data_IF_911978601151
#
_entry.id   IF_911978601151
#
_cell.length_a   1.000
_cell.length_b   1.000
_cell.length_c   1.000
_cell.angle_alpha   90.00
_cell.angle_beta   90.00
_cell.angle_gamma   90.00
#
_symmetry.space_group_name_H-M   'P 1'
#
loop_
_entity.id
_entity.type
_entity.pdbx_description
1 polymer ?
#
# COMPACT_ATOMS: atom_id res chain seq x y z
N UNK A 1 1.82 21.86 -21.74
CA UNK A 1 2.32 20.58 -21.55
C UNK A 1 3.72 21.04 -21.29
N UNK A 2 4.41 21.78 -21.60
CA UNK A 2 5.71 22.36 -20.99
C UNK A 2 5.49 21.90 -19.89
N UNK A 3 4.92 23.20 -18.71
CA UNK A 3 4.59 23.18 -17.53
C UNK A 3 3.82 21.98 -16.63
N UNK A 4 3.44 21.07 -17.32
CA UNK A 4 3.36 19.71 -16.58
C UNK A 4 4.09 18.86 -16.25
N UNK A 5 5.26 18.94 -17.80
CA UNK A 5 6.45 18.24 -17.83
C UNK A 5 7.81 18.89 -16.92
N UNK A 6 7.51 20.24 -16.50
CA UNK A 6 8.60 20.63 -15.37
C UNK A 6 7.87 20.58 -14.13
N UNK A 7 6.54 20.52 -13.93
CA UNK A 7 6.03 20.01 -12.05
C UNK A 7 6.69 18.34 -11.99
N UNK A 8 6.36 17.46 -12.95
CA UNK A 8 6.70 16.19 -13.00
C UNK A 8 8.46 15.98 -12.86
N UNK A 9 8.92 16.48 -13.50
CA UNK A 9 10.23 16.38 -13.16
C UNK A 9 10.56 16.77 -11.62
N UNK A 10 10.25 18.02 -11.22
CA UNK A 10 10.23 18.67 -10.12
C UNK A 10 9.76 17.66 -8.92
N UNK A 11 8.35 17.31 -9.35
CA UNK A 11 8.29 16.40 -8.72
C UNK A 11 8.98 14.93 -8.17
N UNK A 12 9.28 14.13 -9.77
CA UNK A 12 10.88 13.47 -9.01
C UNK A 12 12.26 13.69 -8.96
N UNK A 13 12.13 14.45 -8.79
CA UNK A 13 13.14 15.11 -8.23
C UNK A 13 13.49 15.30 -6.61
N UNK A 14 11.73 15.90 -6.40
CA UNK A 14 12.10 16.10 -4.56
C UNK A 14 11.41 14.91 -3.71
N UNK A 15 10.78 13.77 -4.56
CA UNK A 15 10.83 12.75 -4.10
C UNK A 15 12.11 11.35 -3.96
N UNK A 16 13.15 11.70 -5.40
CA UNK A 16 14.68 11.28 -4.80
C UNK A 16 15.53 11.65 -3.90
N UNK A 17 15.20 13.20 -3.82
CA UNK A 17 15.98 13.64 -3.02
C UNK A 17 15.71 13.56 -1.15
N UNK A 18 14.23 13.50 -1.15
CA UNK A 18 13.66 13.27 0.12
C UNK A 18 14.53 11.55 0.77
N UNK A 19 13.85 10.82 -0.43
CA UNK A 19 14.78 9.39 -0.18
C UNK A 19 16.28 9.60 0.34
N UNK A 20 16.77 10.36 -0.45
CA UNK A 20 18.30 10.05 -0.11
C UNK A 20 18.46 10.75 1.28
N UNK A 21 17.98 11.83 1.43
CA UNK A 21 18.05 12.67 2.55
C UNK A 21 17.60 12.18 3.92
N UNK A 22 16.79 10.86 3.93
CA UNK A 22 15.85 10.00 4.88
C UNK A 22 16.59 9.10 5.13
N UNK A 23 17.79 8.98 4.38
CA UNK A 23 18.66 7.45 4.69
C UNK A 23 18.17 6.50 5.13
N UNK A 24 16.94 6.00 4.52
CA UNK A 24 15.79 5.22 4.63
C UNK A 24 16.28 4.15 5.17
N UNK A 25 16.43 3.40 6.57
CA UNK A 25 16.35 2.15 7.33
C UNK A 25 15.47 1.00 6.75
N UNK A 26 15.95 0.03 7.06
CA UNK A 26 15.45 -1.36 7.43
C UNK A 26 15.76 -1.48 9.03
N UNK A 27 15.22 -0.78 9.95
CA UNK A 27 15.14 -1.44 11.05
C UNK A 27 13.58 -1.56 11.89
N UNK A 28 13.17 -2.45 11.63
CA UNK A 28 11.46 -3.18 11.34
C UNK A 28 10.90 -2.59 12.40
N UNK A 29 11.92 -2.76 13.47
CA UNK A 29 10.62 -2.59 15.18
C UNK A 29 11.22 -1.70 16.11
N UNK A 30 12.61 -1.03 15.74
CA UNK A 30 13.78 -1.20 16.94
C UNK A 30 13.71 0.14 17.73
N UNK A 31 12.92 1.21 17.79
CA UNK A 31 12.83 2.49 19.06
C UNK A 31 11.53 2.73 19.86
N UNK A 32 11.31 2.29 20.76
CA UNK A 32 10.55 2.43 22.21
C UNK A 32 11.73 3.72 22.45
N UNK A 33 10.47 4.95 22.49
CA UNK A 33 11.15 6.29 22.90
C UNK A 33 10.61 6.08 24.60
N UNK A 34 12.21 6.55 25.03
CA UNK A 34 11.97 6.41 26.82
C UNK A 34 11.14 7.60 27.38
N UNK A 35 10.72 8.71 27.02
CA UNK A 35 10.18 9.90 27.20
C UNK A 35 8.35 9.84 27.40
N UNK A 36 8.13 9.33 25.73
CA UNK A 36 6.49 9.27 25.10
C UNK A 36 5.79 7.76 24.87
N UNK A 37 6.91 7.10 24.86
CA UNK A 37 6.67 5.62 24.76
C UNK A 37 6.13 4.60 23.52
N UNK A 38 6.20 5.12 22.33
CA UNK A 38 5.44 4.34 21.17
C UNK A 38 6.61 4.21 20.24
N UNK A 39 5.76 3.05 20.18
CA UNK A 39 6.55 2.42 18.38
C UNK A 39 5.60 1.95 17.21
N UNK A 40 5.62 2.65 16.17
CA UNK A 40 4.61 2.65 15.09
C UNK A 40 3.66 1.37 14.84
N UNK A 41 4.47 0.65 14.94
CA UNK A 41 4.29 -0.56 14.33
C UNK A 41 3.66 -1.77 15.32
N UNK A 42 4.37 -1.37 16.46
CA UNK A 42 3.27 -1.73 17.65
C UNK A 42 2.22 -1.15 17.75
N UNK A 43 1.76 -0.05 17.28
CA UNK A 43 0.48 1.31 17.55
C UNK A 43 -0.70 0.30 16.90
N UNK A 44 0.49 -0.47 15.28
CA UNK A 44 -0.76 -0.83 14.86
C UNK A 44 -1.64 -2.09 15.40
N UNK A 45 -0.65 -2.76 15.88
CA UNK A 45 -1.28 -4.46 16.65
C UNK A 45 -1.69 -3.90 17.90
N UNK A 46 -1.74 -2.90 18.51
CA UNK A 46 -1.63 -2.62 20.06
C UNK A 46 -2.87 -1.40 20.52
N UNK A 47 -3.28 -0.62 19.21
CA UNK A 47 -4.29 0.05 19.40
C UNK A 47 -5.36 0.40 18.78
N UNK A 48 -5.30 -0.59 17.95
CA UNK A 48 -7.03 -1.86 17.10
C UNK A 48 -6.67 -2.92 17.81
N UNK A 49 -7.97 -3.29 18.34
CA UNK A 49 -8.47 -4.38 18.73
C UNK A 49 -8.13 -5.63 17.52
N UNK A 50 -7.15 -6.35 17.54
CA UNK A 50 -6.56 -7.37 16.81
C UNK A 50 -8.07 -7.99 15.81
N UNK A 51 -9.14 -8.40 16.45
CA UNK A 51 -10.11 -8.91 15.91
C UNK A 51 -10.86 -7.44 15.12
N UNK A 52 -10.84 -6.57 15.23
CA UNK A 52 -11.42 -5.57 14.44
C UNK A 52 -10.00 -5.65 12.83
N UNK A 53 -8.68 -5.64 13.34
CA UNK A 53 -8.09 -5.31 12.56
C UNK A 53 -8.08 -6.61 11.55
N UNK A 54 -8.01 -7.99 12.18
CA UNK A 54 -8.13 -9.15 11.41
C UNK A 54 -9.70 -9.02 10.43
N UNK A 55 -10.64 -8.77 11.18
CA UNK A 55 -11.53 -8.33 10.44
C UNK A 55 -11.53 -7.46 9.25
N UNK A 56 -10.87 -6.36 9.44
CA UNK A 56 -10.86 -5.38 8.22
C UNK A 56 -9.88 -5.95 7.22
N UNK A 57 -8.47 -7.01 7.46
CA UNK A 57 -7.29 -7.21 6.69
C UNK A 57 -8.22 -8.67 5.76
N UNK A 58 -9.16 -9.18 6.40
CA UNK A 58 -10.21 -10.13 5.95
C UNK A 58 -11.04 -9.54 4.84
N UNK A 59 -11.77 -8.63 4.86
CA UNK A 59 -12.51 -8.08 4.36
C UNK A 59 -11.44 -6.99 3.08
N UNK A 60 -10.61 -6.20 3.38
CA UNK A 60 -9.98 -6.02 2.32
C UNK A 60 -9.11 -7.44 1.40
N UNK A 61 -8.74 -7.87 2.11
CA UNK A 61 -8.50 -9.32 0.59
C UNK A 61 -9.33 -9.86 -0.19
N UNK A 62 -10.60 -9.93 0.75
CA UNK A 62 -11.81 -10.01 -0.12
C UNK A 62 -12.29 -9.20 -1.40
N UNK A 63 -12.12 -8.10 -1.14
CA UNK A 63 -12.34 -7.31 -2.20
C UNK A 63 -10.84 -7.02 -3.11
N UNK A 64 -9.76 -7.13 -2.92
CA UNK A 64 -8.66 -7.67 -3.76
C UNK A 64 -8.80 -8.37 -4.89
N UNK A 65 -9.06 -10.01 -4.24
CA UNK A 65 -9.20 -11.18 -4.58
C UNK A 65 -10.21 -11.15 -5.46
N UNK A 66 -11.79 -10.32 -5.22
CA UNK A 66 -12.65 -10.46 -6.21
C UNK A 66 -11.85 -9.29 -7.62
N UNK A 67 -11.34 -8.11 -7.06
CA UNK A 67 -10.94 -7.34 -8.20
C UNK A 67 -10.07 -8.30 -9.43
N UNK A 68 -9.16 -9.42 -8.76
CA UNK A 68 -8.20 -9.89 -9.33
C UNK A 68 -9.17 -10.96 -10.33
N UNK A 69 -10.21 -11.29 -9.60
CA UNK A 69 -11.28 -12.38 -10.26
C UNK A 69 -11.97 -11.72 -11.38
N UNK A 70 -12.32 -10.18 -11.15
CA UNK A 70 -12.86 -10.14 -12.43
C UNK A 70 -11.57 -9.56 -13.70
N UNK A 71 -10.35 -9.31 -13.07
CA UNK A 71 -9.37 -9.29 -14.35
C UNK A 71 -9.22 -10.32 -15.09
N UNK A 72 -9.33 -11.77 -14.45
CA UNK A 72 -8.89 -12.95 -14.64
C UNK A 72 -9.97 -13.28 -15.75
N UNK A 73 -11.15 -13.34 -15.10
CA UNK A 73 -12.44 -13.66 -16.36
C UNK A 73 -12.09 -12.61 -17.47
N UNK A 74 -11.62 -11.65 -17.45
CA UNK A 74 -11.69 -10.57 -17.97
C UNK A 74 -10.95 -10.49 -19.71
N UNK A 75 -9.66 -11.56 -19.03
CA UNK A 75 -8.63 -11.83 -20.07
C UNK A 75 -9.09 -13.15 -20.05
N UNK A 76 -9.49 -14.15 -20.11
CA UNK A 76 -9.95 -15.71 -20.30
C UNK A 76 -10.64 -15.47 -21.30
N UNK A 77 -11.55 -14.70 -22.04
CA UNK A 77 -12.38 -14.61 -23.10
C UNK A 77 -13.41 -15.38 -23.51
N UNK A 78 -13.64 -16.11 -22.34
CA UNK A 78 -14.92 -16.78 -21.71
C UNK A 78 -16.55 -15.92 -21.28
N UNK A 79 -16.90 -15.31 -22.17
CA UNK A 79 -18.30 -14.18 -22.04
C UNK A 79 -19.34 -14.40 -20.83
N UNK A 80 -18.83 -15.33 -19.86
CA UNK A 80 -20.05 -15.81 -19.13
C UNK A 80 -20.33 -14.76 -17.93
N UNK A 81 -21.50 -13.96 -17.85
CA UNK A 81 -22.13 -13.17 -16.95
C UNK A 81 -21.93 -13.55 -15.18
N UNK A 82 -21.81 -15.05 -15.44
CA UNK A 82 -21.75 -15.91 -13.97
C UNK A 82 -20.49 -15.08 -12.95
N UNK A 83 -19.48 -15.10 -14.06
CA UNK A 83 -18.51 -15.12 -12.70
C UNK A 83 -18.06 -13.65 -12.90
N UNK A 84 -18.99 -12.63 -13.35
CA UNK A 84 -19.22 -11.30 -13.09
C UNK A 84 -20.18 -11.06 -11.93
N UNK A 85 -21.01 -11.73 -11.92
CA UNK A 85 -22.02 -11.64 -11.09
C UNK A 85 -21.78 -12.09 -9.42
N UNK A 86 -20.69 -13.29 -9.55
CA UNK A 86 -20.21 -13.85 -8.50
C UNK A 86 -19.04 -12.73 -7.68
N UNK A 87 -18.60 -12.31 -8.90
CA UNK A 87 -17.31 -11.46 -8.65
C UNK A 87 -17.90 -10.13 -8.16
N UNK A 88 -18.93 -9.75 -8.21
CA UNK A 88 -19.72 -8.67 -7.68
C UNK A 88 -20.42 -9.03 -6.07
N UNK A 89 -21.03 -9.93 -6.02
CA UNK A 89 -21.77 -9.91 -5.02
C UNK A 89 -20.77 -10.52 -4.04
N UNK A 90 -19.15 -11.06 -3.93
CA UNK A 90 -18.39 -11.21 -3.62
C UNK A 90 -17.46 -9.52 -3.11
N UNK A 91 -17.03 -8.72 -3.92
CA UNK A 91 -17.14 -7.30 -3.76
C UNK A 91 -17.72 -6.84 -2.77
N UNK A 92 -19.16 -6.73 -3.23
CA UNK A 92 -20.58 -6.47 -2.59
C UNK A 92 -19.93 -6.82 -0.98
N UNK A 93 -20.46 -8.07 -0.50
CA UNK A 93 -19.88 -8.59 0.82
C UNK A 93 -18.81 -7.85 1.79
N UNK A 94 -17.82 -7.65 0.77
CA UNK A 94 -16.72 -7.04 1.16
C UNK A 94 -17.11 -5.90 1.95
N UNK A 95 -17.13 -4.80 1.09
CA UNK A 95 -17.56 -3.90 1.69
C UNK A 95 -18.67 -3.51 2.03
N UNK A 96 -19.68 -4.49 2.20
CA UNK A 96 -20.67 -4.42 3.62
C UNK A 96 -20.07 -4.66 4.77
N UNK A 97 -19.33 -5.82 4.73
CA UNK A 97 -18.44 -6.40 6.24
C UNK A 97 -17.21 -4.89 6.38
N UNK A 98 -17.38 -4.06 5.68
CA UNK A 98 -16.34 -2.99 5.96
C UNK A 98 -16.65 -1.85 6.47
N UNK A 99 -18.66 -1.50 6.33
CA UNK A 99 -19.25 -0.46 6.50
C UNK A 99 -19.82 -0.80 8.41
N UNK A 100 -19.39 -2.47 8.66
CA UNK A 100 -19.96 -2.73 9.73
C UNK A 100 -18.79 -2.03 11.00
N UNK A 101 -17.50 -2.76 10.39
CA UNK A 101 -16.65 -1.95 11.34
C UNK A 101 -17.01 -0.55 12.09
N UNK A 102 -16.52 -0.30 13.47
CA UNK A 102 -17.11 0.63 14.31
C UNK A 102 -15.74 1.42 13.69
N UNK A 103 -16.26 2.69 13.39
CA UNK A 103 -15.11 4.50 12.71
C UNK A 103 -14.69 4.84 13.93
N UNK A 104 -13.19 4.19 14.02
CA UNK A 104 -12.45 4.38 14.78
C UNK A 104 -12.02 6.16 15.04
N UNK A 105 -11.86 6.59 13.69
CA UNK A 105 -11.54 8.22 13.55
C UNK A 105 -12.54 8.79 12.73
N UNK A 106 -12.86 10.14 12.85
CA UNK A 106 -13.30 11.38 12.20
C UNK A 106 -12.18 12.35 12.05
N UNK A 107 -12.63 12.74 10.69
CA UNK A 107 -11.87 13.18 10.32
C UNK A 107 -11.94 14.53 10.48
N UNK A 108 -11.26 15.60 11.08
CA UNK A 108 -11.39 17.19 11.65
C UNK A 108 -11.62 17.87 10.53
N UNK A 109 -10.86 18.11 9.04
CA UNK A 109 -10.49 19.03 8.03
C UNK A 109 -11.52 18.36 6.72
N UNK A 110 -10.97 16.77 6.75
CA UNK A 110 -12.30 16.62 5.24
C UNK A 110 -12.59 14.96 5.31
N UNK A 111 -13.48 14.84 5.16
CA UNK A 111 -13.63 13.58 4.78
C UNK A 111 -14.42 12.85 3.60
N UNK A 112 -13.99 11.82 3.61
CA UNK A 112 -14.89 10.91 1.85
C UNK A 112 -16.07 10.82 2.24
N UNK A 113 -16.55 11.47 1.33
CA UNK A 113 -18.54 10.91 0.85
C UNK A 113 -19.27 10.10 1.26
N UNK A 114 -18.50 9.11 1.04
CA UNK A 114 -19.19 7.54 1.24
C UNK A 114 -18.31 6.63 1.33
N UNK A 115 -17.39 6.74 2.44
CA UNK A 115 -16.62 5.75 3.27
C UNK A 115 -17.38 4.55 3.80
N UNK A 116 -17.30 3.36 3.42
CA UNK A 116 -16.26 2.27 2.87
C UNK A 116 -16.45 2.73 1.12
N UNK A 117 -17.76 2.67 0.42
CA UNK A 117 -17.90 2.08 -0.60
C UNK A 117 -16.96 3.53 -1.98
N UNK A 118 -16.81 4.75 -1.46
CA UNK A 118 -15.86 4.94 -2.76
C UNK A 118 -14.24 4.69 -2.06
N UNK A 119 -13.84 4.98 -1.33
CA UNK A 119 -12.54 3.86 -1.48
C UNK A 119 -12.44 2.58 -1.72
N UNK A 120 -13.51 1.83 -1.50
CA UNK A 120 -13.16 0.33 -1.76
C UNK A 120 -13.47 0.27 -3.59
N UNK A 121 -14.02 1.16 -4.19
CA UNK A 121 -14.35 1.44 -5.74
C UNK A 121 -13.23 1.98 -6.29
N UNK A 122 -12.57 2.53 -5.55
CA UNK A 122 -11.34 3.35 -6.33
C UNK A 122 -10.07 1.94 -6.12
N UNK A 123 -9.84 1.12 -5.13
CA UNK A 123 -9.14 -0.12 -4.85
C UNK A 123 -9.32 -1.30 -6.38
N UNK A 124 -10.91 -1.61 -6.18
CA UNK A 124 -10.97 -2.14 -7.31
C UNK A 124 -10.83 -1.63 -9.05
N UNK A 125 -11.09 -0.67 -9.12
CA UNK A 125 -10.90 0.11 -10.57
C UNK A 125 -9.52 -0.34 -10.58
N UNK A 126 -8.83 0.79 -9.32
CA UNK A 126 -7.43 0.41 -9.78
C UNK A 126 -6.27 -0.99 -10.29
N UNK A 127 -6.98 -2.12 -9.33
CA UNK A 127 -6.59 -3.31 -9.44
C UNK A 127 -6.92 -3.42 -10.59
N UNK A 128 -8.12 -3.62 -11.47
CA UNK A 128 -8.81 -4.03 -12.36
C UNK A 128 -8.08 -3.29 -13.22
N UNK A 129 -7.90 -2.57 -13.91
CA UNK A 129 -6.69 -1.38 -14.67
C UNK A 129 -5.17 -2.23 -14.51
N UNK A 130 -5.03 -2.52 -13.26
CA UNK A 130 -3.35 -2.88 -13.37
C UNK A 130 -3.27 -4.37 -13.90
N UNK A 131 -4.49 -5.30 -13.51
CA UNK A 131 -4.94 -6.48 -14.35
C UNK A 131 -5.07 -6.46 -15.98
N UNK A 132 -5.80 -5.63 -15.93
CA UNK A 132 -5.52 -5.57 -17.64
C UNK A 132 -4.14 -5.13 -18.28
N UNK A 133 -3.55 -4.58 -17.83
CA UNK A 133 -1.98 -4.73 -18.91
C UNK A 133 -2.07 -5.98 -19.03
N UNK A 134 -0.82 -5.86 -20.01
CA UNK A 134 -0.21 -7.39 -20.90
C UNK A 134 1.05 -8.00 -19.63
N UNK A 135 0.90 -9.19 -20.04
CA UNK A 135 1.91 -9.75 -18.96
C UNK A 135 3.30 -9.27 -19.25
N UNK A 136 3.67 -9.07 -20.25
CA UNK A 136 4.89 -8.36 -20.53
C UNK A 136 5.13 -6.98 -19.39
N UNK A 137 3.77 -6.07 -19.13
CA UNK A 137 4.03 -4.89 -18.61
C UNK A 137 4.95 -5.08 -17.04
N UNK A 138 4.02 -5.86 -16.67
CA UNK A 138 4.02 -6.36 -15.52
C UNK A 138 5.47 -7.23 -15.01
N UNK A 139 6.17 -8.17 -15.58
CA UNK A 139 7.23 -8.84 -15.42
C UNK A 139 8.39 -7.41 -15.52
N UNK A 140 8.28 -6.42 -16.68
CA UNK A 140 8.77 -5.16 -16.40
C UNK A 140 8.72 -4.16 -15.17
N UNK A 141 7.68 -4.11 -14.35
CA UNK A 141 7.69 -3.64 -13.22
C UNK A 141 7.95 -4.62 -12.15
N UNK A 142 7.69 -5.87 -11.93
CA UNK A 142 8.40 -6.74 -11.33
C UNK A 142 10.20 -6.66 -11.26
N UNK A 143 10.65 -6.78 -12.49
CA UNK A 143 11.62 -7.48 -12.50
C UNK A 143 12.87 -5.62 -12.48
N UNK A 144 11.99 -4.72 -12.23
CA UNK A 144 12.78 -3.14 -11.59
C UNK A 144 12.07 -2.90 -10.66
N UNK A 145 11.43 -3.26 -10.10
CA UNK A 145 10.82 -3.28 -8.37
C UNK A 145 12.11 -4.05 -8.08
N UNK A 146 12.07 -5.35 -8.28
CA UNK A 146 13.30 -6.23 -7.29
C UNK A 146 14.45 -5.64 -7.60
N UNK A 147 15.04 -5.29 -8.68
CA UNK A 147 16.58 -4.51 -8.73
C UNK A 147 16.45 -3.12 -8.03
N UNK A 148 15.35 -2.32 -7.67
CA UNK A 148 15.17 -1.32 -6.85
C UNK A 148 15.79 -1.69 -5.33
N UNK A 149 14.67 -2.95 -5.13
CA UNK A 149 14.87 -3.47 -3.60
C UNK A 149 16.55 -4.21 -3.61
N UNK A 150 16.85 -4.95 -4.40
CA UNK A 150 18.48 -5.08 -4.36
C UNK A 150 19.12 -3.94 -3.76
N UNK A 151 19.43 -3.45 -4.89
CA UNK A 151 19.97 -1.97 -4.81
C UNK A 151 19.55 -1.45 -3.11
N UNK A 152 18.79 -1.20 -2.73
CA UNK A 152 18.15 -0.73 -1.68
C UNK A 152 19.12 -1.41 -0.54
N UNK A 153 18.59 -2.79 -0.56
CA UNK A 153 19.11 -3.33 0.78
C UNK A 153 20.86 -3.72 0.61
N UNK A 154 21.55 -3.58 -0.32
CA UNK A 154 22.70 -3.64 -0.72
C UNK A 154 23.42 -2.28 0.03
N UNK A 155 22.94 -1.43 -0.80
CA UNK A 155 23.50 0.41 -0.36
C UNK A 155 22.90 1.14 0.76
N UNK A 156 21.39 0.72 1.13
CA UNK A 156 20.65 1.38 2.02
C UNK A 156 20.89 0.91 3.17
N UNK A 157 20.90 -0.20 3.32
CA UNK A 157 21.63 -1.13 4.81
C UNK A 157 23.17 -0.48 5.22
N UNK A 158 24.14 -0.80 4.24
CA UNK A 158 25.39 -0.66 4.23
C UNK A 158 25.51 0.85 4.84
N UNK A 159 25.00 1.84 4.18
CA UNK A 159 24.94 3.46 4.31
C UNK A 159 25.04 3.26 5.80
N UNK A 160 23.51 3.24 5.92
CA UNK A 160 22.60 3.21 8.03
C UNK A 160 23.94 2.59 8.45
N UNK A 161 24.67 1.18 8.06
CA UNK A 161 25.34 0.56 9.10
C UNK A 161 26.37 0.95 9.65
N UNK A 162 27.35 1.99 8.45
CA UNK A 162 28.88 2.44 8.53
C UNK A 162 28.12 4.26 9.38
N UNK A 163 27.25 4.62 9.73
CA UNK A 163 26.76 5.76 9.92
C UNK A 163 26.33 5.37 11.70
N UNK A 164 26.24 4.23 11.74
CA UNK A 164 25.58 3.71 13.36
C UNK A 164 26.69 3.71 14.42
N UNK A 165 27.73 2.58 13.77
CA UNK A 165 28.94 2.29 13.90
C UNK A 165 30.04 3.71 13.89
N UNK A 166 29.42 4.64 13.30
CA UNK A 166 30.64 6.03 13.50
C UNK A 166 30.25 7.00 14.69
N UNK A 167 28.66 6.53 15.38
CA UNK A 167 28.32 7.37 16.59
C UNK A 167 28.81 6.82 17.41
N UNK A 168 28.71 5.19 17.72
CA UNK A 168 29.64 4.71 18.71
C UNK A 168 30.83 4.86 19.21
N UNK A 169 31.41 5.06 17.65
CA UNK A 169 32.86 5.35 18.57
C UNK A 169 33.56 7.14 18.39
N UNK A 170 32.28 7.70 18.76
CA UNK A 170 32.03 9.61 18.88
C UNK A 170 31.70 9.61 20.71
N UNK A 171 30.82 8.44 20.96
CA UNK A 171 30.02 8.91 22.31
C UNK A 171 31.08 8.39 23.51
#
# INVERSE_FOLDING_TARGET
>A
MTTSLLVGSLGQTRYTTQIARAHMIPLIFALVHPKTGTPVYATLLDVTPKNVLIKFLICLLIVIGSSIGVSALWNSDERGWIGYTVAGLVWFSGTLGMAFLSKQRVPKVWGVPLVPWLPSLSIVMNLFLIGSLGLVAFLRFIICSAVTIVYYLFVGLHATYDVAHRNELSA
#
